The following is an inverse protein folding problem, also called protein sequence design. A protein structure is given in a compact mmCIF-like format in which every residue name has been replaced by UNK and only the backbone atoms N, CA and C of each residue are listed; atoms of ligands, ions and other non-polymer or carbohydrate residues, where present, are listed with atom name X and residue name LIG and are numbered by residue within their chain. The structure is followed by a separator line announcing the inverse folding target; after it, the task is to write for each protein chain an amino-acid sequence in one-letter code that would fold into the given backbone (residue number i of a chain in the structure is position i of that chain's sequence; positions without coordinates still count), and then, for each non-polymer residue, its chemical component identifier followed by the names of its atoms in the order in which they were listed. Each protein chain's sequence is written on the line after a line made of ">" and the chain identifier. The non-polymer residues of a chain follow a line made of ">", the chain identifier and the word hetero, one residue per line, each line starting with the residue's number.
data_IF_604697558050
#
_entry.id   IF_604697558050
#
_cell.length_a   1.000
_cell.length_b   1.000
_cell.length_c   1.000
_cell.angle_alpha   90.00
_cell.angle_beta   90.00
_cell.angle_gamma   90.00
#
_symmetry.space_group_name_H-M   'P 1'
#
loop_
_entity.id
_entity.type
_entity.pdbx_description
1 polymer ?
#
# COMPACT_ATOMS: atom_id res chain seq x y z
N UNK A 1 7.26 9.75 -29.10
CA UNK A 1 6.96 8.94 -27.62
C UNK A 1 7.21 9.70 -26.56
N UNK A 2 7.02 10.60 -26.41
CA UNK A 2 7.56 11.63 -25.38
C UNK A 2 6.55 11.76 -23.98
N UNK A 3 4.98 11.10 -24.40
CA UNK A 3 3.78 11.62 -23.28
C UNK A 3 3.88 10.32 -22.44
N UNK A 4 4.56 9.21 -22.71
CA UNK A 4 4.12 8.28 -21.17
C UNK A 4 5.06 7.85 -19.93
N UNK A 5 6.19 8.85 -20.41
CA UNK A 5 7.28 9.16 -19.90
C UNK A 5 6.91 10.42 -18.57
N UNK A 6 6.55 10.87 -19.60
CA UNK A 6 5.75 12.41 -18.48
C UNK A 6 4.63 11.91 -17.51
N UNK A 7 3.75 11.25 -18.12
CA UNK A 7 2.91 11.00 -17.00
C UNK A 7 3.43 9.88 -15.70
N UNK A 8 4.44 9.24 -16.36
CA UNK A 8 4.48 8.49 -15.18
C UNK A 8 5.10 9.08 -14.09
N UNK A 9 6.35 10.04 -14.42
CA UNK A 9 6.72 11.27 -13.80
C UNK A 9 4.96 11.92 -13.01
N UNK A 10 4.85 12.56 -13.31
CA UNK A 10 3.61 13.32 -12.67
C UNK A 10 2.53 12.58 -11.69
N UNK A 11 2.57 11.32 -11.92
CA UNK A 11 1.84 10.24 -11.36
C UNK A 11 2.78 9.95 -9.94
N UNK A 12 4.07 10.03 -9.90
CA UNK A 12 4.84 9.85 -8.60
C UNK A 12 4.93 10.94 -8.04
N UNK A 13 4.88 12.15 -9.08
CA UNK A 13 5.05 13.35 -8.04
C UNK A 13 3.67 13.54 -7.06
N UNK A 14 2.85 13.31 -7.73
CA UNK A 14 1.24 13.21 -6.98
C UNK A 14 1.37 13.04 -5.84
N UNK A 15 1.52 10.94 -6.72
CA UNK A 15 1.80 10.20 -4.98
C UNK A 15 2.73 10.56 -4.09
N UNK A 16 3.87 11.20 -4.16
CA UNK A 16 5.08 11.54 -3.11
C UNK A 16 4.69 12.64 -2.15
N UNK A 17 3.57 13.53 -3.01
CA UNK A 17 3.32 14.78 -2.12
C UNK A 17 1.54 14.57 -1.04
N UNK A 18 0.88 13.31 -2.12
CA UNK A 18 0.04 13.01 -1.20
C UNK A 18 0.35 12.23 0.28
N UNK A 19 1.49 11.37 -0.19
CA UNK A 19 1.49 10.62 1.01
C UNK A 19 2.37 11.48 2.31
N UNK A 20 2.74 12.46 1.60
CA UNK A 20 3.76 13.65 2.18
C UNK A 20 2.43 14.30 3.29
N UNK A 21 1.64 15.03 2.63
CA UNK A 21 0.52 15.52 3.37
C UNK A 21 -0.01 14.83 4.05
N UNK A 22 -0.07 13.29 4.26
CA UNK A 22 -0.83 12.07 4.67
C UNK A 22 0.13 12.27 6.27
N UNK A 23 1.15 12.12 5.65
CA UNK A 23 2.30 11.59 7.21
C UNK A 23 1.90 13.06 7.54
N UNK A 24 2.31 14.13 7.27
CA UNK A 24 1.82 15.59 8.14
C UNK A 24 0.77 15.70 8.93
N UNK A 25 -0.62 14.46 8.55
CA UNK A 25 -2.18 14.93 8.80
C UNK A 25 -1.84 13.63 10.38
N UNK A 26 -0.77 12.86 10.76
CA UNK A 26 -0.45 12.14 11.71
C UNK A 26 0.23 12.80 12.32
N UNK A 27 1.17 13.15 11.89
CA UNK A 27 2.58 13.76 12.77
C UNK A 27 1.80 14.87 13.27
N UNK A 28 0.91 15.78 13.39
CA UNK A 28 0.65 16.58 13.74
C UNK A 28 -0.80 16.92 14.39
N UNK A 29 -1.29 15.15 14.32
CA UNK A 29 -2.59 14.68 14.87
C UNK A 29 -3.91 15.02 15.02
N UNK A 30 -4.00 15.42 13.24
CA UNK A 30 -5.08 16.16 12.70
C UNK A 30 -6.30 14.77 12.68
N UNK A 31 -6.72 14.27 14.06
CA UNK A 31 -7.50 13.21 14.06
C UNK A 31 -9.29 13.57 12.77
N UNK A 32 -9.68 14.96 13.46
CA UNK A 32 -10.63 15.57 12.52
C UNK A 32 -10.72 15.36 10.85
N UNK A 33 -9.35 15.49 10.29
CA UNK A 33 -8.84 15.56 8.99
C UNK A 33 -8.96 13.73 8.88
N UNK A 34 -8.63 13.03 9.57
CA UNK A 34 -7.87 11.96 9.35
C UNK A 34 -9.30 11.06 9.05
N UNK A 35 -10.65 11.19 10.19
CA UNK A 35 -12.09 10.66 10.75
C UNK A 35 -12.40 10.76 9.11
N UNK A 36 -12.60 12.46 8.45
CA UNK A 36 -13.14 12.79 7.64
C UNK A 36 -12.85 11.78 6.48
N UNK A 37 -11.35 11.13 6.32
CA UNK A 37 -10.76 10.46 5.29
C UNK A 37 -11.66 9.02 4.83
N UNK A 38 -12.11 8.89 6.62
CA UNK A 38 -12.64 7.36 6.67
C UNK A 38 -14.41 7.54 6.45
N UNK A 39 -14.36 8.77 5.84
CA UNK A 39 -16.39 8.41 5.68
C UNK A 39 -16.20 8.26 4.36
N UNK A 40 -16.86 7.11 3.67
CA UNK A 40 -16.88 6.88 2.52
C UNK A 40 -18.28 7.57 1.78
N UNK A 41 -18.84 7.68 2.97
CA UNK A 41 -20.43 8.02 2.00
C UNK A 41 -20.62 9.96 1.70
N UNK A 42 -19.78 10.53 2.37
CA UNK A 42 -19.71 11.98 2.35
C UNK A 42 -18.67 12.41 1.41
N UNK A 43 -18.80 13.47 0.96
CA UNK A 43 -17.90 14.33 0.26
C UNK A 43 -17.48 15.24 1.31
N UNK A 44 -16.05 14.60 1.97
CA UNK A 44 -15.45 15.32 2.86
C UNK A 44 -14.44 16.65 2.02
N UNK A 45 -13.78 17.55 2.55
CA UNK A 45 -13.03 18.51 2.30
C UNK A 45 -11.80 17.62 2.16
N UNK A 46 -11.08 16.81 3.09
CA UNK A 46 -10.35 16.14 3.29
C UNK A 46 -9.91 14.75 1.81
N UNK A 47 -10.97 14.86 1.54
CA UNK A 47 -11.03 14.01 0.61
C UNK A 47 -10.84 14.18 -0.78
N UNK A 48 -11.38 15.65 -0.88
CA UNK A 48 -11.24 16.31 -2.30
C UNK A 48 -10.15 16.63 -2.20
N UNK A 49 -9.24 17.21 -1.38
CA UNK A 49 -7.86 17.58 -0.90
C UNK A 49 -7.16 16.25 -1.66
N UNK A 50 -7.27 15.16 -1.21
CA UNK A 50 -6.28 13.94 -1.86
C UNK A 50 -6.45 14.06 -3.19
N UNK A 51 -7.59 14.04 -3.67
CA UNK A 51 -8.20 13.98 -5.22
C UNK A 51 -7.66 15.01 -6.27
N UNK A 52 -6.51 15.94 -5.49
CA UNK A 52 -6.37 17.59 -5.84
C UNK A 52 -4.89 16.67 -6.33
N UNK A 53 -4.08 15.87 -5.46
CA UNK A 53 -2.48 15.40 -5.84
C UNK A 53 -2.85 14.81 -7.02
N UNK A 54 -3.96 13.93 -7.74
CA UNK A 54 -4.15 13.71 -8.81
C UNK A 54 -3.58 14.60 -10.13
N UNK A 55 -2.91 13.59 -10.87
CA UNK A 55 -2.40 14.73 -12.42
C UNK A 55 -3.25 15.16 -13.23
N UNK A 56 -4.25 13.94 -13.35
CA UNK A 56 -5.44 13.72 -14.08
C UNK A 56 -6.85 13.94 -13.78
N UNK A 57 -7.79 14.83 -13.46
CA UNK A 57 -9.16 14.69 -12.99
C UNK A 57 -9.81 13.07 -13.14
N UNK A 58 -9.58 12.25 -13.75
CA UNK A 58 -9.68 10.99 -13.92
C UNK A 58 -8.89 9.99 -13.12
N UNK A 59 -8.26 10.38 -12.54
CA UNK A 59 -7.31 9.55 -11.26
C UNK A 59 -7.50 9.73 -10.14
N UNK A 60 -8.56 10.83 -9.90
CA UNK A 60 -8.54 11.62 -8.39
C UNK A 60 -9.31 10.18 -7.49
N UNK A 61 -10.26 9.60 -8.18
CA UNK A 61 -10.25 8.26 -7.64
C UNK A 61 -9.60 7.43 -6.49
N UNK A 62 -8.50 7.12 -7.43
CA UNK A 62 -7.13 6.60 -6.72
C UNK A 62 -6.42 7.23 -5.35
N UNK A 63 -6.25 8.95 -5.77
CA UNK A 63 -5.73 9.09 -4.42
C UNK A 63 -7.18 8.97 -3.53
N UNK A 64 -7.68 9.70 -3.72
CA UNK A 64 -8.96 9.92 -2.71
C UNK A 64 -9.19 8.12 -1.85
N UNK A 65 -9.21 6.80 -2.50
CA UNK A 65 -9.47 5.81 -2.07
C UNK A 65 -7.75 5.31 -1.03
N UNK A 66 -6.96 5.80 -1.68
CA UNK A 66 -5.19 5.64 -1.23
C UNK A 66 -5.72 6.29 0.22
N UNK A 67 -5.88 7.62 0.54
CA UNK A 67 -6.33 8.17 1.46
C UNK A 67 -7.06 7.45 2.68
N UNK A 68 -8.09 7.08 1.86
CA UNK A 68 -8.97 6.50 2.82
C UNK A 68 -8.33 5.17 3.56
N UNK A 69 -7.42 4.29 3.01
CA UNK A 69 -6.65 3.00 3.32
C UNK A 69 -5.50 3.38 4.00
N UNK A 70 -4.98 5.07 3.84
CA UNK A 70 -3.83 5.49 4.80
C UNK A 70 -4.70 5.72 5.88
N UNK A 71 -5.40 6.66 6.21
CA UNK A 71 -6.94 6.61 7.59
C UNK A 71 -6.91 5.65 8.10
N UNK A 72 -7.36 4.62 7.45
CA UNK A 72 -8.03 3.31 8.01
C UNK A 72 -6.80 2.60 8.74
N UNK A 73 -5.44 2.21 8.50
CA UNK A 73 -4.22 1.91 8.98
C UNK A 73 -4.20 2.83 10.26
N UNK A 74 -3.85 4.22 9.74
CA UNK A 74 -3.56 5.27 10.88
C UNK A 74 -4.29 4.89 11.99
N UNK A 75 -5.79 4.49 12.00
CA UNK A 75 -6.47 4.52 13.44
C UNK A 75 -6.12 4.54 14.56
N UNK A 76 -5.99 5.53 15.22
CA UNK A 76 -5.11 5.75 16.86
C UNK A 76 -3.84 5.78 16.85
N UNK A 77 -3.25 5.82 15.80
CA UNK A 77 -1.51 5.57 15.74
C UNK A 77 -0.99 7.12 15.91
N UNK A 78 -0.27 6.97 16.75
CA UNK A 78 0.67 8.43 17.20
C UNK A 78 1.83 8.54 15.96
N UNK A 79 2.61 7.96 15.11
CA UNK A 79 3.40 8.69 14.48
C UNK A 79 2.79 8.17 13.29
N UNK A 80 3.67 8.45 11.91
CA UNK A 80 3.27 7.71 10.52
C UNK A 80 3.90 6.77 10.19
N UNK A 81 3.63 5.73 9.70
CA UNK A 81 4.07 4.35 8.79
C UNK A 81 3.97 5.19 7.21
N UNK A 82 5.29 5.21 6.88
CA UNK A 82 5.54 5.23 5.26
C UNK A 82 5.18 3.90 4.46
N UNK A 83 5.42 3.37 5.15
CA UNK A 83 5.46 1.27 4.22
C UNK A 83 6.68 1.44 3.82
N UNK A 84 6.33 0.05 3.15
CA UNK A 84 7.73 -0.52 1.95
C UNK A 84 7.39 -1.55 1.37
N UNK A 85 7.50 -1.21 0.10
CA UNK A 85 7.47 -2.38 -1.15
C UNK A 85 5.77 -2.62 -1.54
N UNK A 86 6.00 -3.79 -2.09
CA UNK A 86 4.35 -3.56 -2.71
C UNK A 86 3.41 -4.03 -1.70
N UNK A 87 2.09 -4.38 -2.51
CA UNK A 87 1.24 -4.57 -1.41
C UNK A 87 1.40 -6.54 -1.18
N UNK A 88 1.86 -7.05 -2.48
CA UNK A 88 2.29 -8.21 -2.64
C UNK A 88 3.57 -8.83 -1.43
N UNK A 89 4.54 -7.76 -1.32
CA UNK A 89 5.49 -7.57 -0.18
C UNK A 89 5.35 -7.54 1.11
N UNK A 90 4.15 -7.09 1.16
CA UNK A 90 3.71 -6.25 2.42
C UNK A 90 2.61 -7.68 2.92
N UNK A 91 1.78 -8.29 2.43
CA UNK A 91 1.23 -8.97 2.45
C UNK A 91 2.26 -10.56 3.19
N UNK A 92 3.21 -10.28 2.87
CA UNK A 92 3.72 -11.57 3.41
C UNK A 92 3.88 -11.28 5.08
N UNK A 93 4.13 -10.57 5.37
CA UNK A 93 3.74 -10.12 6.70
C UNK A 93 2.67 -10.49 7.61
N UNK A 94 1.64 -11.00 7.28
CA UNK A 94 0.28 -10.83 7.45
C UNK A 94 0.67 -12.49 8.16
N UNK A 95 0.24 -13.10 9.25
CA UNK A 95 0.06 -14.39 10.09
C UNK A 95 0.67 -14.04 11.28
N UNK A 96 0.59 -15.21 12.01
CA UNK A 96 1.31 -15.02 13.22
C UNK A 96 2.83 -15.70 13.16
N UNK A 97 3.08 -15.38 13.92
CA UNK A 97 4.97 -15.95 14.49
C UNK A 97 5.15 -17.01 13.78
N UNK A 98 5.88 -17.74 12.88
CA UNK A 98 5.73 -19.04 12.66
C UNK A 98 5.11 -19.39 11.62
N UNK A 99 4.01 -18.91 11.29
CA UNK A 99 3.53 -18.90 9.70
C UNK A 99 2.62 -17.33 9.34
N UNK A 100 3.48 -17.10 8.24
CA UNK A 100 2.73 -15.95 7.53
C UNK A 100 3.30 -16.08 5.98
N UNK A 101 2.47 -15.18 5.29
CA UNK A 101 2.61 -14.71 4.04
C UNK A 101 2.12 -16.09 3.36
N UNK A 102 2.76 -16.64 2.26
CA UNK A 102 2.27 -18.00 1.66
C UNK A 102 2.27 -18.83 3.18
N UNK A 103 2.61 -18.98 4.13
CA UNK A 103 2.08 -20.59 5.07
C UNK A 103 1.06 -19.94 5.71
N UNK A 104 -0.05 -18.52 5.58
CA UNK A 104 -1.02 -18.21 6.33
C UNK A 104 -1.96 -18.59 5.44
N UNK A 105 -3.01 -19.28 5.34
CA UNK A 105 -3.92 -19.80 4.20
C UNK A 105 -5.22 -18.70 4.15
N UNK A 106 -5.15 -17.75 5.49
CA UNK A 106 -5.54 -16.40 5.12
C UNK A 106 -5.26 -15.55 4.34
N UNK A 107 -3.71 -15.20 4.38
CA UNK A 107 -3.23 -14.39 3.53
C UNK A 107 -2.95 -14.30 2.12
N UNK A 108 -3.00 -15.80 1.52
CA UNK A 108 -2.86 -17.06 0.59
C UNK A 108 -4.17 -16.56 -0.16
N UNK A 109 -5.38 -16.66 0.46
CA UNK A 109 -6.95 -16.20 -0.43
C UNK A 109 -7.33 -14.89 -0.56
N UNK A 110 -6.20 -13.76 0.36
CA UNK A 110 -6.45 -12.58 0.28
C UNK A 110 -5.83 -11.77 -0.90
N UNK A 111 -4.87 -12.37 -1.00
CA UNK A 111 -3.70 -11.50 -1.99
C UNK A 111 -4.40 -12.80 -3.39
N UNK A 112 -4.85 -14.23 -3.68
CA UNK A 112 -5.80 -14.41 -4.53
C UNK A 112 -6.60 -13.98 -5.16
N UNK A 113 -7.67 -13.50 -4.30
CA UNK A 113 -8.90 -12.31 -4.46
C UNK A 113 -8.49 -11.17 -4.68
N UNK A 114 -6.88 -10.26 -4.63
CA UNK A 114 -6.51 -9.04 -4.95
C UNK A 114 -6.21 -9.54 -6.61
N UNK A 115 -5.56 -10.15 -6.59
CA UNK A 115 -4.54 -10.60 -8.42
C UNK A 115 -5.40 -10.97 -9.46
N UNK A 116 -6.75 -11.67 -8.75
CA UNK A 116 -7.76 -11.94 -9.82
C UNK A 116 -8.22 -11.38 -10.47
N UNK A 117 -8.24 -9.74 -9.76
CA UNK A 117 -9.41 -8.88 -10.27
C UNK A 117 -9.14 -7.95 -11.24
N UNK A 118 -10.13 -7.93 -12.23
CA UNK A 118 -9.79 -7.47 -13.49
C UNK A 118 -10.22 -5.63 -13.18
N UNK A 119 -10.84 -5.06 -12.23
CA UNK A 119 -10.63 -3.67 -11.95
C UNK A 119 -9.41 -3.91 -10.96
N UNK A 120 -9.99 -2.18 -9.88
CA UNK A 120 -8.69 -2.13 -8.75
C UNK A 120 -9.93 -3.13 -7.19
N UNK A 121 -9.51 -3.93 -6.95
CA UNK A 121 -10.16 -4.55 -5.81
C UNK A 121 -10.40 -3.41 -4.10
N UNK A 122 -10.75 -2.60 -4.10
CA UNK A 122 -11.14 -1.79 -2.93
C UNK A 122 -11.29 -2.43 -1.88
N UNK A 123 -12.41 -3.07 -1.73
CA UNK A 123 -12.79 -3.75 -0.84
C UNK A 123 -11.98 -4.98 -0.17
N UNK A 124 -11.05 -5.60 -1.23
CA UNK A 124 -9.95 -6.39 -0.89
C UNK A 124 -8.30 -5.71 -0.32
N UNK A 125 -8.07 -5.08 -0.76
CA UNK A 125 -6.93 -4.00 -0.35
C UNK A 125 -7.65 -3.23 1.26
N UNK A 126 -8.58 -2.78 1.34
CA UNK A 126 -8.89 -2.67 2.31
C UNK A 126 -8.64 -3.35 3.53
N UNK A 127 -9.16 -4.69 3.23
CA UNK A 127 -9.44 -5.92 3.98
C UNK A 127 -7.84 -6.65 4.35
N UNK A 128 -6.72 -6.36 3.93
CA UNK A 128 -5.38 -6.27 3.39
C UNK A 128 -4.87 -5.25 4.78
N UNK A 129 -4.91 -3.72 4.12
CA UNK A 129 -4.82 -3.20 5.07
C UNK A 129 -5.11 -3.17 6.22
N UNK A 130 -6.01 -3.56 6.40
CA UNK A 130 -6.92 -3.41 7.68
C UNK A 130 -6.23 -5.10 8.63
N UNK A 131 -5.33 -6.21 7.94
CA UNK A 131 -4.85 -7.68 8.36
C UNK A 131 -3.50 -7.08 8.76
N UNK A 132 -3.16 -6.24 7.86
CA UNK A 132 -1.41 -5.74 8.40
C UNK A 132 -1.54 -4.65 9.80
N UNK A 133 -2.39 -4.00 9.89
CA UNK A 133 -2.38 -3.45 10.78
C UNK A 133 -2.79 -4.11 12.34
N UNK A 134 -3.54 -4.92 11.71
CA UNK A 134 -4.15 -6.22 12.83
C UNK A 134 -2.93 -7.02 13.53
N UNK A 135 -2.12 -7.38 12.42
CA UNK A 135 -1.49 -7.99 12.55
C UNK A 135 0.26 -7.08 13.21
N UNK A 136 0.43 -5.72 13.68
CA UNK A 136 1.29 -4.83 14.54
C UNK A 136 2.14 -5.04 13.05
N UNK A 137 1.61 -4.93 11.24
CA UNK A 137 2.66 -4.93 10.36
C UNK A 137 2.81 -4.05 9.84
N UNK A 138 3.83 -3.75 9.17
CA UNK A 138 4.12 -1.97 8.29
C UNK A 138 3.17 -2.40 7.19
N UNK A 139 2.80 -1.37 6.47
CA UNK A 139 1.88 -1.30 5.48
C UNK A 139 2.68 -1.50 4.02
N UNK A 140 2.15 -1.61 2.87
CA UNK A 140 2.93 -1.28 1.61
C UNK A 140 3.48 0.30 1.36
N UNK A 141 4.17 0.76 0.32
CA UNK A 141 4.64 2.03 0.59
C UNK A 141 3.46 2.59 -0.22
N UNK A 142 2.97 3.66 0.49
CA UNK A 142 2.37 4.44 -0.25
C UNK A 142 1.55 5.64 -1.32
N UNK A 143 2.86 5.80 -1.87
CA UNK A 143 3.34 6.23 -3.01
C UNK A 143 3.36 5.32 -4.32
N UNK A 144 4.01 4.30 -3.67
CA UNK A 144 4.43 2.92 -5.06
C UNK A 144 2.69 2.39 -5.06
N UNK A 145 1.90 2.27 -3.70
CA UNK A 145 0.33 1.35 -4.25
C UNK A 145 -0.37 2.57 -5.02
N UNK A 146 -0.21 4.52 -5.04
CA UNK A 146 -0.66 4.49 -6.05
C UNK A 146 -0.38 4.68 -7.36
N UNK A 147 0.79 4.67 -7.81
CA UNK A 147 1.75 4.02 -8.65
C UNK A 147 0.93 2.67 -9.54
N UNK A 148 1.14 1.92 -8.66
CA UNK A 148 0.82 0.33 -9.03
C UNK A 148 -0.75 0.35 -9.56
N UNK A 149 -1.64 1.42 -8.76
CA UNK A 149 -3.08 1.30 -8.96
C UNK A 149 -3.59 2.32 -10.07
N UNK A 150 -3.17 3.19 -10.27
CA UNK A 150 -2.87 3.82 -11.56
C UNK A 150 -2.56 3.20 -12.65
N UNK A 151 -2.04 2.01 -13.01
CA UNK A 151 -1.20 1.25 -13.81
C UNK A 151 -2.04 0.19 -13.93
N UNK A 152 -3.06 -0.26 -12.83
CA UNK A 152 -3.94 -1.52 -12.81
C UNK A 152 -4.35 -2.16 -13.75
N UNK A 153 -4.63 -1.13 -14.84
CA UNK A 153 -5.49 -2.42 -15.94
C UNK A 153 -4.37 -1.95 -17.13
N UNK A 154 -3.23 -1.76 -16.75
CA UNK A 154 -2.01 -1.71 -18.21
C UNK A 154 -1.55 -2.83 -18.13
N UNK A 155 -2.35 -3.93 -19.33
CA UNK A 155 -1.39 -4.76 -19.38
C UNK A 155 0.13 -5.28 -19.44
N UNK A 156 1.18 -4.29 -19.95
CA UNK A 156 2.01 -4.18 -19.65
C UNK A 156 2.82 -3.88 -18.48
N UNK A 157 2.33 -3.22 -17.58
CA UNK A 157 2.79 -2.96 -16.41
C UNK A 157 2.31 -4.42 -15.39
N UNK A 158 1.43 -5.06 -15.29
CA UNK A 158 1.57 -6.64 -15.10
C UNK A 158 1.46 -6.83 -13.64
N UNK A 159 0.94 -5.08 -12.77
CA UNK A 159 0.73 -4.85 -11.38
C UNK A 159 0.57 -6.60 -10.85
N UNK A 160 -1.14 -6.46 -10.99
CA UNK A 160 -0.91 -8.07 -10.07
C UNK A 160 -0.72 -9.07 -10.24
N UNK A 161 0.19 -9.30 -11.19
CA UNK A 161 1.54 -10.08 -11.57
C UNK A 161 2.13 -10.34 -10.49
N UNK A 162 3.24 -8.88 -10.86
CA UNK A 162 3.82 -8.48 -9.57
C UNK A 162 4.05 -9.05 -8.28
N UNK A 163 2.71 -8.19 -8.05
CA UNK A 163 2.47 -8.43 -6.54
C UNK A 163 2.23 -10.07 -5.92
N UNK A 164 1.83 -11.07 -7.21
CA UNK A 164 1.47 -12.31 -6.84
C UNK A 164 3.18 -12.76 -6.89
N UNK A 165 4.30 -12.38 -7.56
CA UNK A 165 5.26 -13.00 -7.66
C UNK A 165 6.01 -12.45 -5.93
N UNK A 166 5.66 -11.11 -5.67
CA UNK A 166 6.24 -10.50 -4.66
C UNK A 166 6.08 -11.25 -3.43
N UNK A 167 4.71 -11.63 -3.36
CA UNK A 167 3.85 -12.39 -2.21
C UNK A 167 4.54 -13.71 -1.73
N UNK A 168 4.88 -14.88 -3.24
CA UNK A 168 5.50 -15.74 -3.15
C UNK A 168 7.15 -15.73 -3.11
N UNK A 169 7.21 -15.04 -3.17
CA UNK A 169 8.84 -14.34 -3.29
C UNK A 169 9.97 -15.38 -1.58
N UNK A 170 10.74 -16.54 -2.21
CA UNK A 170 11.11 -17.16 -0.78
C UNK A 170 11.92 -15.76 0.13
N UNK A 171 11.77 -16.03 1.04
CA UNK A 171 12.46 -15.28 2.59
C UNK A 171 13.55 -15.55 1.71
N UNK A 172 14.01 -13.90 1.60
CA UNK A 172 15.79 -13.92 1.36
C UNK A 172 16.67 -14.16 2.79
N UNK A 173 16.44 -15.53 3.59
CA UNK A 173 17.40 -15.78 4.53
C UNK A 173 18.93 -15.53 4.64
N UNK A 174 18.94 -13.74 4.57
CA UNK A 174 20.40 -12.98 4.71
C UNK A 174 21.53 -13.79 5.68
N UNK A 175 22.32 -14.12 5.53
CA UNK A 175 23.54 -14.61 5.57
C UNK A 175 23.34 -15.52 7.25
N UNK A 176 23.99 -16.53 6.62
CA UNK A 176 24.31 -18.08 7.85
C UNK A 176 25.69 -16.62 8.16
N UNK A 177 25.82 -16.29 9.34
CA UNK A 177 27.27 -16.04 9.82
C UNK A 177 27.96 -17.33 9.91
N UNK A 178 29.19 -17.07 8.98
CA UNK A 178 30.22 -17.89 9.61
C UNK A 178 30.77 -17.89 11.07
N UNK A 179 30.80 -18.68 11.45
CA UNK A 179 30.61 -18.64 12.87
C UNK A 179 32.38 -18.29 13.38
N UNK A 180 32.38 -17.38 13.83
CA UNK A 180 33.74 -17.72 14.37
C UNK A 180 34.31 -18.57 15.22
N UNK A 181 35.44 -19.09 14.76
CA UNK A 181 36.11 -20.16 15.98
C UNK A 181 36.21 -21.33 14.77
N UNK A 182 37.72 -21.23 14.51
CA UNK A 182 38.73 -21.47 15.65
C UNK A 182 39.98 -21.54 15.42
N UNK A 183 40.80 -20.91 16.04
CA UNK A 183 42.22 -20.82 16.82
C UNK A 183 42.51 -21.96 17.69
N UNK A 184 43.45 -23.25 17.28
CA UNK A 184 44.03 -23.52 17.90
C UNK A 184 45.32 -24.13 17.46
#
# INVERSE_FOLDING_TARGET
>A
MTSTSGRATSVGEGAADLTAWLTTLVHNREYGSLAQLRRVTAGTSARYRAGWYAPDHGDREIYEQVAFLFAVYHRGVGRPAQGYGSLGSAARRIGRPGGRGPEDPGAVRLVDRVVASRRIPWRHLQHAITRLRACEQQPPSWTDLVIDLDQWNDRKARIAYHWAVDFHAPYDTGRKNPQKGSST
#
